data_IF_615555457273
#
_entry.id   IF_615555457273
#
_cell.length_a   1.000
_cell.length_b   1.000
_cell.length_c   1.000
_cell.angle_alpha   90.00
_cell.angle_beta   90.00
_cell.angle_gamma   90.00
#
_symmetry.space_group_name_H-M   'P 1'
#
loop_
_entity.id
_entity.type
_entity.pdbx_description
1 polymer ?
#
# COMPACT_ATOMS: atom_id res chain seq x y z
N UNK A 1 -14.42 1.56 21.83
CA UNK A 1 -15.03 1.34 20.66
C UNK A 1 -14.49 0.53 19.66
N UNK A 2 -14.65 -0.69 18.97
CA UNK A 2 -14.04 -1.46 18.27
C UNK A 2 -15.19 -0.89 16.65
N UNK A 3 -14.30 -0.75 15.79
CA UNK A 3 -14.92 -0.31 14.34
C UNK A 3 -14.67 -1.85 14.13
N UNK A 4 -15.20 -2.79 13.82
CA UNK A 4 -15.40 -4.02 13.08
C UNK A 4 -15.69 -3.86 11.10
N UNK A 5 -14.98 -4.47 10.44
CA UNK A 5 -14.76 -4.13 8.84
C UNK A 5 -16.65 -4.44 8.79
N UNK A 6 -17.07 -3.80 7.81
CA UNK A 6 -18.70 -4.04 7.15
C UNK A 6 -18.74 -5.48 6.38
N UNK A 7 -19.53 -6.27 6.80
CA UNK A 7 -19.45 -7.84 6.39
C UNK A 7 -20.35 -7.17 5.07
N UNK A 8 -20.35 -6.83 3.72
CA UNK A 8 -20.49 -7.04 2.54
C UNK A 8 -20.17 -8.16 1.72
N UNK A 9 -20.62 -9.13 1.09
CA UNK A 9 -20.46 -9.79 0.78
C UNK A 9 -19.83 -9.55 -0.65
N UNK A 10 -18.29 -9.44 -0.64
CA UNK A 10 -17.45 -9.29 -1.50
C UNK A 10 -16.88 -10.94 -1.96
N UNK A 11 -15.77 -10.47 -3.11
CA UNK A 11 -15.79 -11.63 -3.70
C UNK A 11 -14.29 -12.11 -2.63
N UNK A 12 -14.34 -13.27 -2.86
CA UNK A 12 -13.36 -13.98 -1.29
C UNK A 12 -11.60 -13.12 -1.42
N UNK A 13 -11.60 -12.31 -2.68
CA UNK A 13 -10.06 -12.09 -3.30
C UNK A 13 -10.41 -10.25 -2.75
N UNK A 14 -11.51 -10.27 -2.73
CA UNK A 14 -11.00 -8.61 -2.44
C UNK A 14 -11.48 -8.60 -0.83
N UNK A 15 -11.89 -9.06 0.05
CA UNK A 15 -11.78 -9.05 1.52
C UNK A 15 -10.50 -9.38 1.70
N UNK A 16 -9.83 -10.44 1.16
CA UNK A 16 -8.14 -10.81 2.08
C UNK A 16 -7.38 -10.11 1.21
N UNK A 17 -7.41 -9.15 0.05
CA UNK A 17 -6.92 -7.94 -0.17
C UNK A 17 -7.11 -6.68 0.83
N UNK A 18 -8.59 -6.18 0.86
CA UNK A 18 -9.29 -5.35 2.15
C UNK A 18 -7.88 -5.66 3.35
N UNK A 19 -8.42 -6.99 4.04
CA UNK A 19 -7.39 -7.14 4.74
C UNK A 19 -6.13 -6.94 4.80
N UNK A 20 -5.02 -7.31 4.05
CA UNK A 20 -3.90 -7.01 3.64
C UNK A 20 -3.53 -5.53 3.30
N UNK A 21 -4.41 -4.81 2.90
CA UNK A 21 -4.70 -3.00 2.75
C UNK A 21 -4.01 -2.92 4.39
N UNK A 22 -5.48 -3.29 5.35
CA UNK A 22 -5.66 -2.84 6.51
C UNK A 22 -4.18 -3.19 7.14
N UNK A 23 -3.44 -4.27 7.50
CA UNK A 23 -2.56 -4.78 7.82
C UNK A 23 -1.06 -3.66 7.53
N UNK A 24 -1.28 -3.31 6.41
CA UNK A 24 0.25 -2.42 5.63
C UNK A 24 -0.34 -1.02 6.35
N UNK A 25 -1.62 -0.26 6.58
CA UNK A 25 -1.59 0.60 7.05
C UNK A 25 -1.54 0.62 8.44
N UNK A 26 -1.46 -0.46 9.21
CA UNK A 26 -1.42 -0.60 10.44
C UNK A 26 -0.04 -0.36 10.95
N UNK A 27 0.47 -1.28 10.14
CA UNK A 27 2.34 -1.34 10.26
C UNK A 27 2.89 0.16 9.99
N UNK A 28 2.02 0.65 9.01
CA UNK A 28 3.24 1.81 8.49
C UNK A 28 2.68 3.34 10.14
N UNK A 29 0.64 3.03 10.79
CA UNK A 29 0.76 3.77 11.75
C UNK A 29 1.87 3.82 12.69
N UNK A 30 2.06 2.53 13.37
CA UNK A 30 2.62 1.96 14.19
C UNK A 30 4.42 2.46 13.92
N UNK A 31 5.20 2.41 12.62
CA UNK A 31 6.34 2.64 12.48
C UNK A 31 6.35 4.09 12.15
N UNK A 32 5.17 4.71 11.82
CA UNK A 32 5.56 6.63 11.60
C UNK A 32 5.02 7.16 12.75
N UNK A 33 4.14 6.42 14.06
CA UNK A 33 3.71 7.12 14.72
C UNK A 33 2.44 7.43 15.11
N UNK A 34 1.85 7.72 14.10
CA UNK A 34 0.81 8.94 13.75
C UNK A 34 -0.54 7.86 13.43
N UNK A 35 -1.56 7.20 14.10
CA UNK A 35 -2.91 6.73 14.09
C UNK A 35 -3.87 7.27 13.24
N UNK A 36 -3.39 7.86 11.87
CA UNK A 36 -4.15 9.01 10.60
C UNK A 36 -4.34 8.02 9.54
N UNK A 37 -5.25 8.00 8.75
CA UNK A 37 -5.32 7.73 7.09
C UNK A 37 -6.11 6.22 7.11
N UNK A 38 -6.47 6.12 5.96
CA UNK A 38 -7.44 4.87 5.41
C UNK A 38 -6.92 4.57 4.27
N UNK A 39 -7.45 3.17 4.08
CA UNK A 39 -6.76 2.69 3.00
C UNK A 39 -8.05 2.35 2.07
N UNK A 40 -7.30 1.72 0.84
CA UNK A 40 -8.47 1.65 -0.27
C UNK A 40 -7.12 0.23 -0.79
N UNK A 41 -7.89 -0.69 -1.94
CA UNK A 41 -6.98 -1.26 -2.41
C UNK A 41 -7.81 -1.33 -3.82
N UNK A 42 -7.33 -2.01 -4.94
CA UNK A 42 -7.28 -2.19 -6.27
C UNK A 42 -6.70 -2.95 -6.92
N UNK A 43 -7.46 -3.90 -7.84
CA UNK A 43 -6.84 -5.50 -8.17
C UNK A 43 -6.96 -4.98 -9.84
N UNK A 44 -5.82 -4.98 -10.66
CA UNK A 44 -5.81 -5.04 -11.96
C UNK A 44 -4.99 -6.27 -12.42
N UNK A 45 -4.86 -6.54 -13.97
CA UNK A 45 -4.60 -7.66 -14.00
C UNK A 45 -3.04 -7.99 -14.27
N UNK A 46 -2.19 -6.91 -13.64
CA UNK A 46 -0.56 -6.91 -13.59
C UNK A 46 0.14 -6.44 -12.35
N UNK A 47 -1.26 -5.78 -11.64
CA UNK A 47 -0.68 -5.85 -10.43
C UNK A 47 -2.08 -5.42 -9.45
N UNK A 48 -1.23 -5.23 -8.26
CA UNK A 48 -2.02 -4.62 -7.37
C UNK A 48 -1.65 -3.51 -6.43
N UNK A 49 -2.72 -2.88 -6.48
CA UNK A 49 -2.49 -1.34 -5.49
C UNK A 49 -3.20 -1.08 -4.62
N UNK A 50 -2.43 -1.11 -3.63
CA UNK A 50 -3.10 0.00 -2.09
C UNK A 50 -2.82 0.81 -2.13
N UNK A 51 -3.49 1.85 -1.28
CA UNK A 51 -4.08 3.12 -1.44
C UNK A 51 -3.85 3.69 0.29
N UNK A 52 -2.68 4.50 0.50
CA UNK A 52 -2.98 4.86 1.88
C UNK A 52 -3.54 6.71 1.48
N UNK A 53 -4.51 6.76 2.01
CA UNK A 53 -4.85 8.21 1.85
C UNK A 53 -4.88 8.96 3.02
N UNK A 54 -4.99 10.27 3.43
CA UNK A 54 -4.87 10.99 4.48
C UNK A 54 -4.03 10.83 5.80
N UNK A 55 -2.66 10.10 5.15
CA UNK A 55 -1.42 9.16 6.07
C UNK A 55 -0.60 10.23 6.65
N UNK A 56 -0.34 11.83 5.62
CA UNK A 56 0.27 12.42 6.35
C UNK A 56 -0.13 13.73 7.38
N UNK A 57 0.20 14.11 8.16
CA UNK A 57 0.28 15.36 9.08
C UNK A 57 0.32 16.67 8.13
N UNK A 58 -0.55 17.51 8.72
CA UNK A 58 -0.60 18.77 8.01
C UNK A 58 1.06 19.18 7.93
N UNK A 59 2.12 18.72 9.18
CA UNK A 59 3.45 19.59 9.10
C UNK A 59 4.58 18.88 8.24
N UNK A 60 3.83 17.46 7.39
CA UNK A 60 4.60 16.72 6.56
C UNK A 60 4.10 16.91 5.58
N UNK A 61 2.76 17.46 5.03
CA UNK A 61 1.84 18.18 3.62
C UNK A 61 2.78 19.24 3.45
N UNK A 62 2.99 20.08 4.48
CA UNK A 62 4.02 21.67 3.98
C UNK A 62 5.41 21.07 4.05
N UNK A 63 5.92 20.38 4.80
CA UNK A 63 7.42 19.87 4.58
C UNK A 63 7.96 19.54 2.92
N UNK A 64 6.53 19.04 2.76
CA UNK A 64 6.75 17.91 0.83
C UNK A 64 6.22 19.34 0.01
N UNK A 65 5.91 20.31 0.68
CA UNK A 65 5.62 21.42 -0.84
C UNK A 65 7.36 22.36 -0.58
N UNK A 66 8.22 22.01 0.01
CA UNK A 66 9.58 22.41 -0.13
C UNK A 66 10.32 21.50 -1.18
N UNK A 67 11.23 21.57 -2.35
CA UNK A 67 11.74 20.13 -2.63
C UNK A 67 12.62 19.70 -2.03
N UNK A 68 13.56 20.42 -1.18
CA UNK A 68 14.34 19.30 -0.18
C UNK A 68 13.72 18.43 1.14
N UNK A 69 12.33 19.14 1.33
CA UNK A 69 11.33 18.14 2.44
C UNK A 69 10.56 17.29 1.77
N UNK A 70 10.15 17.27 0.19
CA UNK A 70 9.48 16.71 -0.38
C UNK A 70 10.96 15.22 -0.77
N UNK A 71 11.92 15.85 -1.36
CA UNK A 71 12.87 14.54 -1.28
C UNK A 71 12.95 13.34 0.07
N UNK A 72 13.28 14.47 1.24
CA UNK A 72 13.53 13.59 2.31
C UNK A 72 12.33 13.13 3.02
N UNK A 73 10.63 13.20 2.77
CA UNK A 73 9.82 12.45 3.35
C UNK A 73 9.71 11.44 2.63
N UNK A 74 10.29 12.05 1.09
CA UNK A 74 9.91 10.62 0.05
C UNK A 74 10.72 9.43 0.39
N UNK A 75 12.00 9.91 0.44
CA UNK A 75 12.91 8.76 0.89
C UNK A 75 12.37 7.74 2.25
N UNK A 76 12.13 8.34 3.31
CA UNK A 76 11.64 8.25 4.72
C UNK A 76 10.48 7.14 3.88
N UNK A 77 9.96 7.89 3.89
CA UNK A 77 8.68 6.68 3.14
C UNK A 77 8.96 5.71 2.69
N UNK A 78 9.52 5.70 1.32
CA UNK A 78 10.11 4.87 0.73
C UNK A 78 10.85 3.79 1.32
N UNK A 79 11.59 4.22 2.69
CA UNK A 79 12.28 3.30 3.25
C UNK A 79 11.57 2.28 3.98
N UNK A 80 10.69 3.25 4.70
CA UNK A 80 9.42 2.55 5.64
C UNK A 80 8.78 1.26 5.03
N UNK A 81 8.30 2.06 4.22
CA UNK A 81 7.13 0.87 3.54
C UNK A 81 7.72 -0.20 2.50
N UNK A 82 8.92 -0.09 2.35
CA UNK A 82 9.62 -1.18 1.22
C UNK A 82 9.67 -2.14 2.28
N UNK A 83 10.14 -1.75 4.01
CA UNK A 83 10.40 -2.94 4.69
C UNK A 83 8.88 -3.77 4.97
N UNK A 84 7.64 -2.39 5.55
CA UNK A 84 6.64 -3.32 5.50
C UNK A 84 6.19 -4.10 4.35
N UNK A 85 5.88 -3.62 3.04
CA UNK A 85 5.00 -4.22 1.99
C UNK A 85 6.11 -5.15 1.71
N UNK A 86 7.66 -5.33 1.97
CA UNK A 86 8.19 -7.16 1.72
C UNK A 86 7.73 -7.98 2.69
N UNK A 87 7.27 -7.69 3.98
CA UNK A 87 6.45 -8.64 4.61
C UNK A 87 5.20 -9.09 4.31
N UNK A 88 4.44 -8.36 3.52
CA UNK A 88 3.02 -8.97 3.03
C UNK A 88 3.46 -9.35 1.43
N UNK A 89 4.51 -9.17 0.81
CA UNK A 89 4.92 -9.99 -0.46
C UNK A 89 4.54 -11.34 -0.82
N UNK A 90 4.53 -12.11 0.05
CA UNK A 90 3.86 -13.53 0.19
C UNK A 90 2.60 -13.69 0.38
N UNK A 91 2.11 -13.10 0.96
CA UNK A 91 0.30 -13.04 1.01
C UNK A 91 -0.29 -12.53 0.00
N UNK A 92 0.79 -11.41 -0.55
CA UNK A 92 -0.17 -10.97 -1.93
C UNK A 92 0.15 -11.90 -2.87
N UNK A 93 1.56 -12.55 -3.19
CA UNK A 93 1.56 -13.64 -3.84
C UNK A 93 0.62 -14.80 -3.95
N UNK A 94 0.55 -15.21 -2.57
CA UNK A 94 -0.84 -16.24 -2.47
C UNK A 94 -1.91 -15.72 -3.17
N UNK A 95 -2.91 -14.52 -2.39
CA UNK A 95 -3.99 -14.03 -3.28
C UNK A 95 -3.67 -13.97 -4.67
N UNK A 96 -2.41 -13.71 -5.40
CA UNK A 96 -2.14 -13.59 -6.79
C UNK A 96 -2.13 -14.74 -7.84
N UNK A 97 -1.73 -15.60 -7.15
CA UNK A 97 -1.61 -16.88 -7.92
C UNK A 97 -0.38 -16.46 -9.13
N UNK A 98 0.16 -15.75 -8.93
CA UNK A 98 1.34 -14.57 -9.39
C UNK A 98 2.55 -14.48 -8.38
N UNK A 99 3.58 -14.47 -8.78
CA UNK A 99 4.73 -13.82 -8.17
C UNK A 99 4.90 -12.94 -8.50
N UNK A 100 5.50 -11.40 -7.60
CA UNK A 100 5.77 -10.37 -7.23
C UNK A 100 6.89 -10.41 -7.95
N UNK A 101 6.66 -9.46 -8.88
CA UNK A 101 8.36 -9.14 -9.51
C UNK A 101 8.74 -7.98 -9.08
N UNK A 102 8.08 -6.94 -8.47
CA UNK A 102 8.74 -5.73 -7.98
C UNK A 102 7.86 -5.00 -7.50
N UNK A 103 8.28 -4.49 -5.85
CA UNK A 103 7.36 -3.16 -5.25
C UNK A 103 7.71 -2.22 -5.36
N UNK A 104 6.55 -0.87 -6.04
CA UNK A 104 7.01 0.40 -6.14
C UNK A 104 6.08 0.66 -5.29
N UNK A 105 6.95 2.09 -4.68
CA UNK A 105 6.04 2.74 -3.72
C UNK A 105 5.62 4.19 -4.53
N UNK A 106 5.08 5.02 -4.53
CA UNK A 106 4.66 6.52 -4.90
C UNK A 106 4.29 6.91 -3.91
N UNK A 107 4.79 8.40 -3.58
CA UNK A 107 4.30 9.05 -2.78
C UNK A 107 3.62 10.67 -3.01
N UNK A 108 2.51 11.04 -2.50
CA UNK A 108 2.58 12.13 -3.12
C UNK A 108 1.80 13.24 -1.96
N UNK A 109 2.68 13.71 -1.11
CA UNK A 109 2.53 14.57 0.23
C UNK A 109 1.48 15.76 -0.40
N UNK A 110 1.14 16.36 -1.49
CA UNK A 110 0.24 17.02 -1.93
C UNK A 110 -1.23 16.45 -1.76
N UNK A 111 -1.09 15.41 -2.55
CA UNK A 111 -2.39 14.88 -2.62
C UNK A 111 -2.82 13.97 -1.21
N UNK A 112 -2.01 14.32 -0.26
CA UNK A 112 -2.10 13.53 0.78
C UNK A 112 -2.29 11.85 0.79
N UNK A 113 -1.36 11.68 -0.10
CA UNK A 113 -1.47 10.15 -0.69
C UNK A 113 -0.29 9.09 -0.67
N UNK A 114 -0.09 7.47 -0.76
CA UNK A 114 0.71 7.10 -1.13
C UNK A 114 0.48 5.57 -1.89
N UNK A 115 0.98 5.45 -2.90
CA UNK A 115 0.75 3.67 -3.56
C UNK A 115 1.47 3.21 -3.41
N UNK A 116 1.84 1.64 -2.59
CA UNK A 116 1.91 0.76 -2.67
C UNK A 116 1.93 -0.06 -3.44
N UNK A 117 2.34 -0.52 -4.77
CA UNK A 117 2.01 -0.81 -5.99
C UNK A 117 3.20 -2.66 -6.31
N UNK A 118 1.85 -3.49 -6.06
CA UNK A 118 2.72 -5.11 -6.22
C UNK A 118 2.23 -5.42 -7.78
N UNK A 119 3.84 -5.02 -8.39
CA UNK A 119 3.80 -5.69 -10.06
C UNK A 119 3.76 -7.30 -9.92
N UNK A 120 3.04 -7.70 -10.74
CA UNK A 120 2.56 -9.26 -10.43
C UNK A 120 3.55 -9.74 -12.14
N UNK A 121 4.07 -11.06 -11.93
CA UNK A 121 5.17 -11.30 -13.33
C UNK A 121 3.79 -11.67 -14.21
N UNK A 122 3.99 -11.71 -15.25
CA UNK A 122 3.00 -12.45 -16.22
C UNK A 122 3.31 -13.88 -16.33
N UNK A 123 2.27 -14.66 -16.35
CA UNK A 123 2.37 -16.27 -16.52
C UNK A 123 2.36 -16.18 -18.18
N UNK A 124 3.30 -16.65 -19.09
CA UNK A 124 3.32 -16.76 -20.22
C UNK A 124 2.79 -17.84 -20.14
N UNK A 125 1.73 -18.27 -20.47
CA UNK A 125 0.64 -19.65 -21.02
C UNK A 125 1.68 -19.99 -22.31
N UNK A 126 2.69 -21.22 -21.85
CA UNK A 126 3.09 -21.92 -23.20
C UNK A 126 2.03 -22.93 -23.92
N UNK A 127 1.30 -22.04 -24.81
CA UNK A 127 0.49 -23.08 -26.07
C UNK A 127 1.43 -24.00 -26.39
N UNK A 128 1.42 -25.21 -25.95
CA UNK A 128 1.65 -26.22 -26.70
C UNK A 128 0.94 -27.30 -27.83
#
# INVERSE_FOLDING_TARGET
MSNSPPTTLMPKHTAALDYIGWEILTAWQEAHGALIGTVACDWEPQRIIIRLNDVFSLAEINLGQHPQGHVLLEQYVRELLSEICRQYTTAVRQLAHHTVAKTTIHVDPAANLILCVFVLEQTIKYEG
#
